data_IF_098534543393
#
_entry.id   IF_098534543393
#
_cell.length_a   1.000
_cell.length_b   1.000
_cell.length_c   1.000
_cell.angle_alpha   90.00
_cell.angle_beta   90.00
_cell.angle_gamma   90.00
#
_symmetry.space_group_name_H-M   'P 1'
#
loop_
_entity.id
_entity.type
_entity.pdbx_description
1 polymer ?
#
# COMPACT_ATOMS: atom_id res chain seq x y z
N UNK A 1 24.25 3.70 11.90
CA UNK A 1 23.22 4.88 12.33
C UNK A 1 24.34 5.95 12.95
N UNK A 2 23.56 7.33 12.82
CA UNK A 2 24.52 8.11 12.73
C UNK A 2 24.60 8.76 14.32
N UNK A 3 25.48 9.21 14.79
CA UNK A 3 25.61 9.31 16.57
C UNK A 3 24.83 10.39 16.54
N UNK A 4 23.92 10.29 17.83
CA UNK A 4 23.39 11.58 18.50
C UNK A 4 23.90 12.78 18.57
N UNK A 5 25.58 12.91 18.79
CA UNK A 5 26.29 14.14 19.36
C UNK A 5 25.86 14.61 17.56
N UNK A 6 26.70 14.18 16.90
CA UNK A 6 26.69 14.91 14.98
C UNK A 6 25.39 15.07 14.87
N UNK A 7 24.27 14.64 15.17
CA UNK A 7 22.50 15.07 14.55
C UNK A 7 22.76 16.48 15.15
N UNK A 8 23.24 16.23 16.64
CA UNK A 8 22.75 17.77 17.78
C UNK A 8 23.60 18.92 16.98
N UNK A 9 24.80 18.39 16.44
CA UNK A 9 25.48 19.51 15.70
C UNK A 9 24.73 20.46 14.04
N UNK A 10 23.80 19.36 13.72
CA UNK A 10 23.03 20.27 12.80
C UNK A 10 21.79 20.86 12.83
N UNK A 11 21.39 22.01 11.93
CA UNK A 11 20.51 22.96 12.49
C UNK A 11 19.73 23.03 11.28
N UNK A 12 18.18 23.34 11.92
CA UNK A 12 17.41 23.66 11.22
C UNK A 12 16.38 22.18 9.77
N UNK A 13 16.00 22.10 8.94
CA UNK A 13 15.97 21.73 7.91
C UNK A 13 16.88 20.26 7.96
N UNK A 14 18.43 20.57 7.64
CA UNK A 14 18.49 19.53 7.36
C UNK A 14 18.93 18.65 8.83
N UNK A 15 18.88 18.82 9.92
CA UNK A 15 18.46 18.31 11.18
C UNK A 15 17.59 17.27 11.24
N UNK A 16 16.49 17.95 11.24
CA UNK A 16 15.02 17.70 10.88
C UNK A 16 14.85 16.40 9.48
N UNK A 17 15.30 16.28 8.56
CA UNK A 17 15.32 15.42 7.43
C UNK A 17 16.33 14.19 7.81
N UNK A 18 17.38 14.26 8.46
CA UNK A 18 18.38 13.32 9.47
C UNK A 18 17.87 12.53 10.05
N UNK A 19 17.52 13.04 11.48
CA UNK A 19 16.15 12.70 12.12
C UNK A 19 15.45 12.19 11.84
N UNK A 20 14.56 12.17 10.72
CA UNK A 20 13.28 11.55 10.25
C UNK A 20 13.82 10.10 9.47
N UNK A 21 14.75 10.24 8.82
CA UNK A 21 15.49 9.07 8.21
C UNK A 21 16.05 8.40 9.48
N UNK A 22 16.32 8.48 10.71
CA UNK A 22 16.85 7.84 11.27
C UNK A 22 15.63 6.96 12.30
N UNK A 23 14.57 7.99 12.24
CA UNK A 23 13.83 7.21 13.09
C UNK A 23 12.98 6.33 12.22
N UNK A 24 12.76 6.68 10.90
CA UNK A 24 12.15 5.57 10.03
C UNK A 24 13.34 4.59 9.21
N UNK A 25 14.56 4.20 9.65
CA UNK A 25 15.48 2.86 9.99
C UNK A 25 15.30 2.45 11.20
N UNK A 26 14.62 2.87 12.34
CA UNK A 26 14.68 2.33 13.40
C UNK A 26 13.39 1.39 13.37
N UNK A 27 12.37 2.26 12.64
CA UNK A 27 11.16 1.74 12.69
C UNK A 27 11.18 0.28 11.92
N UNK A 28 12.25 0.30 10.65
CA UNK A 28 11.92 -0.94 10.07
C UNK A 28 12.65 -1.63 10.31
N UNK A 29 14.19 -1.47 11.48
CA UNK A 29 14.46 -2.40 12.17
C UNK A 29 13.76 -3.31 13.18
N UNK A 30 13.26 -2.11 13.87
CA UNK A 30 11.96 -2.59 15.15
C UNK A 30 11.23 -3.49 14.62
N UNK A 31 10.70 -3.20 13.52
CA UNK A 31 9.82 -4.29 12.56
C UNK A 31 10.14 -5.67 12.01
N UNK A 32 12.08 -6.26 11.89
CA UNK A 32 12.44 -6.85 11.81
C UNK A 32 12.39 -6.80 9.88
N UNK A 33 12.40 -5.58 9.74
CA UNK A 33 12.79 -6.07 8.11
C UNK A 33 14.54 -5.69 7.79
N UNK A 34 14.94 -6.20 6.73
CA UNK A 34 16.34 -6.00 6.78
C UNK A 34 16.78 -5.22 5.87
N UNK A 35 16.97 -3.97 5.90
CA UNK A 35 17.84 -3.72 4.27
C UNK A 35 18.78 -4.51 3.90
N UNK A 36 18.94 -4.57 2.53
CA UNK A 36 19.59 -5.34 2.05
C UNK A 36 21.28 -4.64 2.30
N UNK A 37 22.10 -5.48 3.25
CA UNK A 37 23.50 -5.18 2.79
C UNK A 37 23.79 -4.49 4.61
N UNK A 38 22.63 -3.91 5.28
CA UNK A 38 22.79 -2.90 6.56
C UNK A 38 22.71 -3.42 7.94
N UNK A 39 22.84 -4.14 8.44
CA UNK A 39 23.55 -4.43 9.98
C UNK A 39 23.32 -3.07 10.48
N UNK A 40 21.95 -2.68 11.18
CA UNK A 40 21.94 -1.36 12.56
C UNK A 40 23.52 -1.94 13.64
N UNK A 41 24.25 -1.25 13.61
CA UNK A 41 25.46 -0.97 14.66
C UNK A 41 24.90 0.03 15.64
N UNK A 42 24.91 -0.35 17.01
CA UNK A 42 24.68 0.86 17.86
C UNK A 42 26.14 0.33 19.10
N UNK A 43 27.11 0.73 18.73
CA UNK A 43 28.68 0.21 19.33
C UNK A 43 28.79 0.76 20.32
N UNK A 44 27.67 1.69 21.08
CA UNK A 44 28.34 2.60 22.12
C UNK A 44 26.78 2.36 23.09
N UNK A 45 25.88 2.28 23.02
CA UNK A 45 24.53 2.03 23.70
C UNK A 45 23.48 1.48 22.85
N UNK A 46 22.41 0.92 23.41
CA UNK A 46 21.00 -0.21 23.14
C UNK A 46 20.11 0.53 22.29
N UNK A 47 19.43 -0.03 21.65
CA UNK A 47 18.55 0.99 20.73
C UNK A 47 17.73 1.71 21.64
N UNK A 48 17.18 1.08 22.36
CA UNK A 48 16.17 1.64 23.44
C UNK A 48 16.81 3.27 23.75
N UNK A 49 18.18 3.33 24.67
CA UNK A 49 18.84 4.36 24.33
C UNK A 49 18.95 5.30 23.45
N UNK A 50 19.50 4.77 22.10
CA UNK A 50 19.30 5.21 20.90
C UNK A 50 17.98 6.16 20.74
N UNK A 51 17.22 5.70 20.59
CA UNK A 51 15.91 6.47 20.70
C UNK A 51 15.08 7.42 21.94
N UNK A 52 15.51 7.17 22.52
CA UNK A 52 15.41 7.79 23.64
C UNK A 52 16.30 9.18 23.57
N UNK A 53 17.47 8.83 23.31
CA UNK A 53 18.43 10.10 23.26
C UNK A 53 18.05 10.98 21.89
N UNK A 54 17.63 10.28 20.42
CA UNK A 54 16.83 10.68 19.56
C UNK A 54 15.47 11.68 19.41
N UNK A 55 15.12 11.12 20.42
CA UNK A 55 13.55 11.47 20.89
C UNK A 55 13.94 12.99 21.47
N UNK A 56 14.55 13.15 22.78
CA UNK A 56 15.58 14.20 23.55
C UNK A 56 15.55 15.66 22.79
N UNK A 57 16.71 15.29 21.38
CA UNK A 57 16.83 15.77 20.92
C UNK A 57 15.51 16.55 19.66
N UNK A 58 14.50 15.76 19.66
CA UNK A 58 13.22 16.03 18.90
C UNK A 58 12.76 17.34 19.94
N UNK A 59 12.43 16.90 21.09
CA UNK A 59 11.71 17.56 22.11
C UNK A 59 12.48 18.94 22.16
N UNK A 60 13.88 19.35 21.84
CA UNK A 60 14.35 20.52 21.92
C UNK A 60 14.07 21.44 20.46
N UNK A 61 13.24 20.53 19.86
CA UNK A 61 12.96 21.45 18.42
C UNK A 61 11.93 22.66 18.24
N UNK A 62 12.16 23.89 18.61
CA UNK A 62 11.49 25.01 18.53
C UNK A 62 10.41 25.39 17.99
N UNK A 63 10.23 24.53 16.76
CA UNK A 63 8.80 24.32 15.93
C UNK A 63 7.99 22.83 16.10
N UNK A 64 8.28 21.91 17.42
CA UNK A 64 7.80 20.82 17.89
C UNK A 64 6.15 21.52 18.43
N UNK A 65 5.30 21.15 17.79
CA UNK A 65 3.40 21.23 18.64
C UNK A 65 3.56 20.67 20.07
N UNK A 66 3.04 21.34 21.06
CA UNK A 66 3.32 21.33 22.23
C UNK A 66 2.38 20.13 22.62
N UNK A 67 1.33 19.94 21.77
CA UNK A 67 0.61 18.52 21.82
C UNK A 67 1.44 17.70 21.37
N UNK A 68 2.27 17.48 20.76
CA UNK A 68 3.47 16.68 20.18
C UNK A 68 4.41 15.97 21.08
N UNK A 69 4.70 17.44 21.68
CA UNK A 69 6.14 16.71 22.74
C UNK A 69 4.89 16.45 23.99
N UNK A 70 4.16 16.72 24.55
CA UNK A 70 3.78 16.21 25.13
C UNK A 70 3.44 14.70 25.25
N UNK A 71 2.90 14.33 24.07
CA UNK A 71 2.67 12.93 23.68
C UNK A 71 3.57 12.41 23.30
N UNK A 72 5.19 12.77 22.88
CA UNK A 72 6.32 11.99 22.86
C UNK A 72 7.02 11.68 24.51
N UNK A 73 7.18 12.82 25.54
CA UNK A 73 7.48 12.78 26.73
C UNK A 73 6.28 11.47 27.36
N UNK A 74 4.95 11.67 27.10
CA UNK A 74 4.37 10.57 27.57
C UNK A 74 5.14 8.67 27.56
N UNK A 75 4.79 8.75 25.63
CA UNK A 75 6.03 8.17 25.40
C UNK A 75 7.50 7.42 26.17
N UNK A 76 8.09 8.34 26.13
CA UNK A 76 9.05 8.05 26.62
C UNK A 76 8.86 7.28 27.98
N UNK A 77 8.31 7.91 28.77
CA UNK A 77 7.85 7.54 30.55
C UNK A 77 7.50 6.06 30.68
N UNK A 78 6.76 5.52 29.34
CA UNK A 78 5.99 4.55 30.07
C UNK A 78 7.08 3.30 30.06
N UNK A 79 6.98 2.28 30.36
CA UNK A 79 7.37 1.27 31.21
C UNK A 79 7.19 -0.24 30.97
N UNK A 80 7.44 -1.07 29.95
CA UNK A 80 8.63 -1.03 29.14
C UNK A 80 8.02 0.47 27.85
N UNK A 81 9.22 1.32 27.35
CA UNK A 81 9.13 1.96 26.21
C UNK A 81 8.96 1.76 24.84
N UNK A 82 7.83 1.64 24.55
CA UNK A 82 7.27 1.33 23.05
C UNK A 82 8.15 2.38 21.82
N UNK A 83 9.22 1.49 21.65
CA UNK A 83 10.40 2.08 20.56
C UNK A 83 9.45 2.77 19.34
N UNK A 84 8.56 1.55 19.01
CA UNK A 84 7.95 1.97 17.58
C UNK A 84 7.16 3.34 17.37
N UNK A 85 6.19 3.31 18.98
CA UNK A 85 4.97 4.52 18.97
C UNK A 85 6.17 5.85 19.22
N UNK A 86 7.17 5.79 19.95
CA UNK A 86 8.74 6.80 19.81
C UNK A 86 8.91 7.25 18.49
N UNK A 87 9.03 5.90 17.46
CA UNK A 87 9.91 6.71 16.29
C UNK A 87 8.85 7.41 15.25
N UNK A 88 7.91 6.48 15.16
CA UNK A 88 6.11 6.95 14.41
C UNK A 88 5.78 8.37 14.49
N UNK A 89 6.00 8.85 16.38
CA UNK A 89 5.49 10.13 16.71
C UNK A 89 6.75 10.46 16.31
N UNK A 90 8.13 10.60 16.54
CA UNK A 90 8.67 11.78 16.19
C UNK A 90 9.33 11.84 15.21
N UNK A 91 9.00 10.68 14.21
CA UNK A 91 9.00 11.01 12.58
C UNK A 91 8.43 11.24 11.99
N UNK A 92 6.86 11.78 12.10
CA UNK A 92 5.69 11.96 11.76
C UNK A 92 5.60 13.32 11.46
N UNK A 93 6.33 14.13 13.04
CA UNK A 93 6.09 15.95 13.41
C UNK A 93 7.66 16.27 12.77
N UNK A 94 8.32 15.53 12.95
CA UNK A 94 9.41 15.83 12.24
C UNK A 94 9.42 16.40 10.40
N UNK A 95 8.62 15.19 9.61
CA UNK A 95 8.38 15.14 8.52
C UNK A 95 6.83 16.50 8.20
N UNK A 96 5.75 16.17 8.84
CA UNK A 96 5.53 17.54 8.99
C UNK A 96 5.80 19.05 9.21
N UNK A 97 6.81 19.08 10.05
CA UNK A 97 7.23 20.58 10.63
C UNK A 97 8.36 20.61 9.00
N UNK A 98 8.65 19.51 7.98
CA UNK A 98 9.59 19.78 6.75
C UNK A 98 8.39 19.93 5.60
N UNK A 99 7.12 19.95 6.14
CA UNK A 99 6.20 19.84 4.85
C UNK A 99 6.36 18.31 3.86
N UNK A 100 6.53 17.37 4.42
CA UNK A 100 6.62 16.50 3.74
C UNK A 100 5.66 15.09 4.46
N UNK A 101 5.11 14.49 4.00
CA UNK A 101 4.69 13.06 4.55
C UNK A 101 5.02 12.05 4.48
N UNK A 102 4.87 11.12 5.67
CA UNK A 102 5.37 9.80 5.27
C UNK A 102 5.47 9.09 3.94
N UNK A 103 5.96 8.73 3.74
CA UNK A 103 6.18 7.49 2.23
C UNK A 103 6.13 6.38 2.69
N UNK A 104 5.31 5.18 2.76
CA UNK A 104 5.53 3.45 2.83
C UNK A 104 6.45 3.45 1.50
N UNK A 105 7.66 3.07 1.67
CA UNK A 105 8.21 2.37 0.09
C UNK A 105 8.43 1.00 -0.13
N UNK A 106 8.48 0.30 0.88
CA UNK A 106 8.66 -1.06 1.14
C UNK A 106 8.10 -2.19 1.35
N UNK A 107 8.43 -2.86 0.29
CA UNK A 107 7.09 -4.14 0.59
C UNK A 107 7.71 -4.98 2.07
N UNK A 108 5.95 -4.72 2.55
CA UNK A 108 6.41 -5.02 4.30
C UNK A 108 5.60 -6.88 4.13
N UNK A 109 6.78 -7.64 3.86
CA UNK A 109 5.85 -9.15 3.90
C UNK A 109 5.07 -9.68 5.25
N UNK A 110 4.35 -10.40 4.94
CA UNK A 110 3.69 -10.21 6.33
C UNK A 110 4.35 -10.99 7.62
N UNK A 111 4.16 -11.20 8.93
CA UNK A 111 4.95 -11.58 9.74
C UNK A 111 5.33 -12.89 9.63
N UNK A 112 4.54 -13.77 9.12
CA UNK A 112 4.75 -15.29 9.14
C UNK A 112 5.33 -15.58 7.93
N UNK A 113 5.77 -15.07 7.26
CA UNK A 113 6.96 -14.94 6.26
C UNK A 113 8.24 -14.30 6.42
N UNK A 114 9.03 -14.74 6.73
CA UNK A 114 10.33 -14.20 7.44
C UNK A 114 11.02 -13.78 6.40
N UNK A 115 11.15 -14.70 4.98
CA UNK A 115 11.92 -13.99 3.51
C UNK A 115 11.04 -14.51 2.51
N UNK A 116 11.49 -13.40 1.71
CA UNK A 116 10.80 -13.28 0.18
C UNK A 116 10.76 -14.53 -0.34
N UNK A 117 9.84 -15.27 -0.76
CA UNK A 117 9.54 -16.61 -1.50
C UNK A 117 10.28 -16.88 -2.41
N UNK A 118 10.94 -17.83 -2.76
CA UNK A 118 11.82 -17.58 -4.44
C UNK A 118 10.68 -17.21 -5.50
N UNK A 119 9.32 -17.86 -5.13
CA UNK A 119 8.51 -17.05 -6.20
C UNK A 119 7.09 -16.46 -5.15
N UNK A 120 6.06 -15.92 -5.94
CA UNK A 120 5.31 -15.29 -4.99
C UNK A 120 3.69 -16.07 -5.47
N UNK A 121 3.08 -16.62 -3.94
CA UNK A 121 1.74 -17.47 -4.42
C UNK A 121 0.79 -16.62 -4.59
N UNK A 122 -0.27 -17.30 -5.29
CA UNK A 122 -1.57 -16.36 -5.63
C UNK A 122 -2.41 -17.49 -6.69
N UNK A 123 -3.17 -17.29 -6.53
CA UNK A 123 -4.22 -17.82 -7.31
C UNK A 123 -4.49 -17.85 -9.05
N UNK A 124 -4.30 -19.38 -9.33
CA UNK A 124 -3.96 -19.61 -11.17
C UNK A 124 -5.05 -18.83 -11.65
N UNK A 125 -5.16 -17.87 -12.67
CA UNK A 125 -5.93 -17.69 -13.38
C UNK A 125 -7.08 -16.60 -12.74
N UNK A 126 -6.63 -15.83 -11.75
CA UNK A 126 -7.22 -14.47 -11.06
C UNK A 126 -6.49 -13.26 -11.76
N UNK A 127 -6.78 -12.47 -12.66
CA UNK A 127 -6.60 -11.36 -13.38
C UNK A 127 -7.16 -10.40 -13.03
N UNK A 128 -6.63 -8.99 -13.69
CA UNK A 128 -7.57 -7.96 -13.28
C UNK A 128 -6.99 -6.94 -14.22
N UNK A 129 -8.13 -6.64 -15.23
CA UNK A 129 -7.97 -5.77 -16.28
C UNK A 129 -8.56 -4.34 -15.79
N UNK A 130 -7.63 -3.33 -15.61
CA UNK A 130 -7.71 -1.95 -14.95
C UNK A 130 -7.83 -1.11 -16.55
N UNK A 131 -8.90 -0.45 -16.67
CA UNK A 131 -9.71 0.25 -17.82
C UNK A 131 -8.98 1.76 -17.61
N UNK A 132 -8.53 2.07 -18.26
CA UNK A 132 -8.52 4.10 -18.34
C UNK A 132 -8.59 4.51 -16.92
N UNK A 133 -7.81 3.75 -15.79
CA UNK A 133 -7.15 3.91 -14.35
C UNK A 133 -6.35 5.86 -14.81
N UNK A 134 -6.83 6.44 -14.61
CA UNK A 134 -6.31 8.03 -14.67
C UNK A 134 -5.65 8.31 -13.28
N UNK A 135 -5.68 7.87 -12.37
CA UNK A 135 -4.92 8.38 -10.92
C UNK A 135 -3.76 7.63 -10.97
N UNK A 136 -3.12 8.23 -10.89
CA UNK A 136 -1.52 7.26 -10.48
C UNK A 136 -1.70 6.49 -9.04
N UNK A 137 -2.07 7.11 -8.12
CA UNK A 137 -2.86 6.26 -6.46
C UNK A 137 -3.57 5.74 -6.70
N UNK A 138 -4.67 5.38 -7.39
CA UNK A 138 -5.46 4.38 -7.35
C UNK A 138 -4.87 3.28 -8.02
N UNK A 139 -4.12 3.47 -9.06
CA UNK A 139 -3.32 2.56 -9.71
C UNK A 139 -2.54 1.61 -9.11
N UNK A 140 -1.83 2.38 -8.10
CA UNK A 140 -0.91 1.70 -6.97
C UNK A 140 -1.65 0.80 -6.24
N UNK A 141 -2.89 1.60 -5.47
CA UNK A 141 -3.48 0.87 -4.90
C UNK A 141 -4.31 -0.51 -5.35
N UNK A 142 -4.60 -0.59 -6.79
CA UNK A 142 -5.13 -1.93 -7.18
C UNK A 142 -4.07 -2.74 -7.34
N UNK A 143 -2.86 -2.20 -7.63
CA UNK A 143 -1.50 -3.46 -7.66
C UNK A 143 -1.57 -3.83 -6.24
N UNK A 144 -1.63 -3.28 -5.36
CA UNK A 144 -1.63 -3.57 -3.61
C UNK A 144 -2.47 -4.80 -3.61
N UNK A 145 -3.51 -4.30 -3.37
CA UNK A 145 -4.64 -5.05 -2.93
C UNK A 145 -4.81 -6.33 -4.21
N UNK A 146 -4.44 -6.10 -5.44
CA UNK A 146 -3.94 -7.68 -6.33
C UNK A 146 -3.07 -8.17 -5.82
N UNK A 147 -1.92 -8.06 -5.86
CA UNK A 147 -0.92 -8.54 -4.81
C UNK A 147 -1.36 -9.02 -3.54
N UNK A 148 -1.65 -8.74 -2.38
CA UNK A 148 -2.01 -9.18 -0.88
C UNK A 148 -3.38 -10.52 -1.08
N UNK A 149 -4.26 -9.86 -2.01
CA UNK A 149 -5.68 -10.62 -2.36
C UNK A 149 -4.97 -11.80 -3.24
N UNK A 150 -3.63 -12.45 -3.56
CA UNK A 150 -3.20 -13.25 -4.70
C UNK A 150 -3.53 -13.16 -5.91
N UNK A 151 -3.97 -12.81 -6.92
CA UNK A 151 -4.32 -12.13 -8.15
C UNK A 151 -2.80 -12.36 -8.94
N UNK A 152 -3.07 -13.38 -9.93
CA UNK A 152 -1.89 -13.73 -10.60
C UNK A 152 -1.41 -12.72 -11.50
N UNK A 153 -2.10 -11.91 -12.04
CA UNK A 153 -1.50 -10.67 -12.94
C UNK A 153 -2.41 -9.20 -12.91
N UNK A 154 -1.69 -8.06 -13.64
CA UNK A 154 -2.65 -7.22 -14.06
C UNK A 154 -2.66 -6.69 -15.60
N UNK A 155 -3.60 -6.59 -16.15
CA UNK A 155 -3.53 -5.66 -17.43
C UNK A 155 -4.05 -4.56 -17.37
N UNK A 156 -3.57 -3.98 -18.44
CA UNK A 156 -3.28 -2.19 -17.98
C UNK A 156 -4.20 -2.02 -19.76
N UNK A 157 -5.19 -0.87 -19.53
CA UNK A 157 -5.29 -0.79 -20.72
C UNK A 157 -4.49 0.57 -21.49
N UNK A 158 -4.27 0.94 -22.47
CA UNK A 158 -3.66 1.73 -23.42
C UNK A 158 -4.20 3.09 -22.93
N UNK A 159 -5.13 3.30 -22.41
CA UNK A 159 -5.09 4.95 -21.86
C UNK A 159 -4.95 4.92 -20.13
N UNK A 160 -4.65 3.83 -19.95
CA UNK A 160 -4.21 3.98 -17.87
C UNK A 160 -3.07 4.81 -17.90
N UNK A 161 -2.87 5.64 -16.44
CA UNK A 161 -1.60 5.86 -16.47
C UNK A 161 -0.20 5.25 -16.40
N UNK A 162 0.67 5.60 -16.46
CA UNK A 162 2.11 5.03 -16.51
C UNK A 162 1.89 4.43 -14.80
N UNK A 163 2.43 3.11 -14.41
CA UNK A 163 2.61 2.14 -13.20
C UNK A 163 3.83 2.97 -12.54
N UNK A 164 4.73 3.47 -13.37
CA UNK A 164 6.21 3.69 -12.68
C UNK A 164 5.90 5.06 -12.11
N UNK A 165 5.13 6.20 -12.36
CA UNK A 165 4.62 7.40 -11.69
C UNK A 165 5.01 7.30 -10.49
N UNK A 166 5.26 8.06 -10.01
CA UNK A 166 6.07 8.19 -8.42
C UNK A 166 4.58 8.11 -7.09
N UNK A 167 3.33 8.87 -8.10
CA UNK A 167 2.25 8.12 -7.17
C UNK A 167 1.86 6.82 -6.91
N UNK A 168 2.00 6.26 -8.29
CA UNK A 168 1.74 5.23 -7.97
C UNK A 168 2.61 3.62 -7.56
N UNK A 169 4.30 4.11 -7.78
CA UNK A 169 4.81 3.32 -7.10
C UNK A 169 4.57 3.22 -5.29
N UNK A 170 4.59 4.67 -5.12
CA UNK A 170 4.40 5.26 -3.46
C UNK A 170 2.67 4.35 -2.87
N UNK A 171 1.62 4.16 -3.67
CA UNK A 171 0.53 3.77 -3.32
C UNK A 171 0.78 2.37 -3.53
N UNK A 172 1.47 1.76 -4.42
CA UNK A 172 1.61 0.44 -4.70
C UNK A 172 2.69 -0.70 -4.03
N UNK A 173 3.34 0.25 -2.87
CA UNK A 173 4.42 0.04 -1.93
C UNK A 173 5.36 -1.09 -1.92
N UNK A 174 5.87 -1.20 -3.60
CA UNK A 174 6.80 -2.30 -4.02
C UNK A 174 6.11 -3.14 -4.71
N UNK A 175 4.58 -3.71 -4.93
CA UNK A 175 3.66 -4.50 -5.66
C UNK A 175 3.93 -4.04 -7.10
N UNK A 176 4.15 -3.21 -7.62
CA UNK A 176 4.12 -3.02 -9.37
C UNK A 176 5.69 -3.44 -9.68
N UNK A 177 6.75 -4.01 -8.63
CA UNK A 177 7.67 -4.26 -8.77
C UNK A 177 7.39 -5.73 -8.79
N UNK A 178 6.35 -6.23 -8.45
CA UNK A 178 6.79 -7.85 -8.18
C UNK A 178 5.45 -8.66 -8.76
N UNK A 179 4.27 -8.01 -9.04
CA UNK A 179 3.24 -8.43 -9.89
C UNK A 179 3.94 -8.35 -11.17
N UNK A 180 2.97 -9.58 -12.10
CA UNK A 180 3.09 -9.69 -13.20
C UNK A 180 1.85 -8.85 -13.80
N UNK A 181 2.54 -7.81 -14.80
CA UNK A 181 1.70 -6.88 -15.58
C UNK A 181 2.08 -6.84 -17.17
N UNK A 182 1.21 -6.45 -17.71
CA UNK A 182 0.97 -5.63 -19.12
C UNK A 182 0.30 -5.20 -19.76
N UNK A 183 0.55 -4.00 -21.04
CA UNK A 183 -0.50 -3.08 -21.20
C UNK A 183 -0.63 -3.88 -22.55
N UNK A 184 -2.25 -3.95 -22.54
CA UNK A 184 -2.89 -4.63 -23.86
C UNK A 184 -3.98 -4.06 -24.12
N UNK A 185 -4.76 -3.83 -25.40
CA UNK A 185 -6.01 -3.30 -25.34
C UNK A 185 -6.84 -4.55 -25.06
N UNK A 186 -8.29 -4.14 -24.94
CA UNK A 186 -9.06 -5.28 -24.66
C UNK A 186 -9.32 -6.65 -25.14
N UNK A 187 -9.42 -6.27 -26.51
CA UNK A 187 -9.19 -6.86 -28.35
C UNK A 187 -8.69 -8.42 -27.72
N UNK A 188 -7.07 -7.87 -26.87
CA UNK A 188 -6.03 -8.86 -26.52
C UNK A 188 -5.99 -9.56 -25.41
N UNK A 189 -7.32 -9.63 -24.69
CA UNK A 189 -7.44 -10.43 -23.58
C UNK A 189 -7.65 -11.95 -23.65
N UNK A 190 -6.83 -12.75 -22.83
CA UNK A 190 -7.22 -14.33 -23.00
C UNK A 190 -8.68 -14.11 -23.28
N UNK A 191 -9.08 -15.24 -24.29
CA UNK A 191 -10.39 -15.47 -24.64
C UNK A 191 -10.68 -17.02 -23.95
N UNK A 192 -10.09 -17.12 -23.09
CA UNK A 192 -10.16 -19.15 -22.55
C UNK A 192 -10.38 -18.63 -21.19
N UNK A 193 -10.48 -17.19 -20.52
CA UNK A 193 -10.91 -16.86 -19.49
C UNK A 193 -12.25 -16.34 -19.00
N UNK A 194 -13.22 -16.73 -18.37
CA UNK A 194 -14.13 -16.17 -18.30
C UNK A 194 -13.95 -14.58 -17.90
N UNK A 195 -14.57 -13.48 -18.69
CA UNK A 195 -14.50 -11.89 -18.25
C UNK A 195 -15.67 -11.65 -17.27
N UNK A 196 -15.78 -10.87 -16.37
CA UNK A 196 -16.75 -9.95 -16.01
C UNK A 196 -16.54 -8.46 -15.59
N UNK A 197 -17.17 -7.96 -14.94
CA UNK A 197 -17.14 -6.41 -15.03
C UNK A 197 -17.76 -5.92 -13.38
N UNK A 198 -17.47 -5.07 -12.52
CA UNK A 198 -17.59 -4.68 -11.89
C UNK A 198 -18.00 -2.94 -11.96
N UNK A 199 -18.89 -3.25 -12.03
CA UNK A 199 -19.87 -1.96 -12.48
C UNK A 199 -21.56 -1.84 -11.47
N UNK A 200 -21.90 -0.52 -11.61
CA UNK A 200 -23.34 -0.42 -10.74
C UNK A 200 -24.03 -0.87 -12.05
N UNK A 201 -25.54 -1.14 -11.46
CA UNK A 201 -26.76 -1.53 -11.97
C UNK A 201 -26.25 -3.27 -12.38
N UNK A 202 -25.54 -4.22 -11.67
CA UNK A 202 -25.25 -5.65 -12.09
C UNK A 202 -26.05 -6.74 -11.20
N UNK A 203 -25.42 -7.90 -10.94
CA UNK A 203 -25.50 -8.75 -10.10
C UNK A 203 -25.56 -8.48 -8.64
N UNK A 204 -25.61 -8.20 -7.31
CA UNK A 204 -25.20 -7.79 -6.44
C UNK A 204 -24.17 -8.63 -5.44
N UNK A 205 -23.22 -8.46 -4.94
CA UNK A 205 -21.83 -9.14 -4.70
C UNK A 205 -22.31 -10.25 -4.13
N UNK A 206 -23.16 -10.29 -3.16
CA UNK A 206 -23.94 -11.32 -2.21
C UNK A 206 -24.65 -12.54 -2.89
N UNK A 207 -25.03 -12.30 -4.20
CA UNK A 207 -25.51 -12.87 -5.11
C UNK A 207 -24.76 -13.17 -6.55
N UNK A 208 -23.76 -13.03 -6.49
CA UNK A 208 -23.15 -13.42 -7.79
C UNK A 208 -22.30 -14.31 -7.81
N UNK A 209 -22.09 -15.38 -8.52
CA UNK A 209 -21.54 -16.78 -8.62
C UNK A 209 -20.40 -16.33 -9.18
N UNK A 210 -19.54 -16.20 -8.36
CA UNK A 210 -17.70 -16.18 -9.23
C UNK A 210 -17.25 -17.41 -9.85
N UNK A 211 -16.58 -17.16 -10.69
CA UNK A 211 -16.06 -17.84 -11.48
C UNK A 211 -14.32 -18.42 -10.91
N UNK A 212 -14.35 -19.64 -11.12
CA UNK A 212 -13.04 -20.38 -10.09
C UNK A 212 -11.04 -19.47 -10.46
N UNK A 213 -11.65 -19.42 -12.07
CA UNK A 213 -10.45 -18.08 -12.51
C UNK A 213 -11.52 -17.45 -13.86
N UNK A 214 -10.08 -15.87 -13.83
CA UNK A 214 -11.11 -14.82 -15.04
C UNK A 214 -10.52 -14.08 -14.60
N UNK A 215 -11.13 -13.04 -15.67
CA UNK A 215 -10.64 -11.24 -15.94
C UNK A 215 -11.48 -10.65 -15.00
N UNK A 216 -11.52 -10.22 -14.36
CA UNK A 216 -12.26 -9.21 -13.90
C UNK A 216 -11.80 -7.56 -14.05
N UNK A 217 -12.99 -6.47 -15.02
CA UNK A 217 -12.99 -5.36 -15.59
C UNK A 217 -12.81 -4.76 -14.42
N UNK A 218 -12.13 -3.30 -14.43
CA UNK A 218 -12.91 -2.29 -13.34
C UNK A 218 -12.37 -0.84 -13.99
N UNK A 219 -13.50 -0.11 -14.16
CA UNK A 219 -13.30 0.94 -15.14
C UNK A 219 -13.20 2.16 -14.51
N UNK A 220 -12.78 3.14 -15.66
CA UNK A 220 -12.13 4.45 -14.95
C UNK A 220 -12.88 5.68 -13.76
N UNK A 221 -12.19 6.30 -13.12
CA UNK A 221 -12.58 6.96 -11.74
C UNK A 221 -13.86 7.88 -12.26
N UNK A 222 -14.39 8.37 -13.56
CA UNK A 222 -15.15 9.34 -14.25
C UNK A 222 -15.94 8.69 -15.17
N UNK A 223 -15.55 7.44 -15.99
CA UNK A 223 -16.43 6.75 -17.02
C UNK A 223 -17.22 5.41 -16.61
N UNK A 224 -16.66 5.31 -15.45
CA UNK A 224 -16.81 3.93 -15.36
C UNK A 224 -16.09 2.69 -16.53
N UNK A 225 -16.91 1.44 -16.35
CA UNK A 225 -16.50 0.52 -17.45
C UNK A 225 -17.03 0.59 -19.03
N UNK A 226 -15.93 1.06 -19.93
CA UNK A 226 -16.36 1.27 -21.51
C UNK A 226 -17.79 0.43 -21.73
N UNK A 227 -18.66 1.06 -22.62
CA UNK A 227 -19.41 -0.14 -23.56
C UNK A 227 -19.06 -1.13 -23.99
N UNK A 228 -17.37 -1.07 -24.36
CA UNK A 228 -17.02 -2.40 -25.25
C UNK A 228 -16.16 -3.12 -24.53
N UNK A 229 -16.21 -2.71 -23.48
CA UNK A 229 -15.84 -3.77 -21.72
C UNK A 229 -17.36 -4.39 -21.51
N UNK A 230 -18.22 -3.66 -21.62
CA UNK A 230 -19.54 -4.30 -20.91
C UNK A 230 -19.68 -5.55 -21.99
N UNK A 231 -19.61 -5.27 -23.39
CA UNK A 231 -19.74 -6.54 -23.82
C UNK A 231 -19.20 -7.76 -24.39
N UNK A 232 -17.63 -6.96 -23.39
CA UNK A 232 -16.64 -8.25 -23.60
C UNK A 232 -16.87 -9.42 -22.83
N UNK A 233 -17.58 -8.45 -21.46
CA UNK A 233 -17.82 -9.26 -20.22
C UNK A 233 -19.31 -10.24 -19.84
N UNK A 234 -19.12 -11.47 -21.11
CA UNK A 234 -19.96 -11.73 -21.04
C UNK A 234 -20.48 -13.27 -20.30
N UNK A 235 -19.35 -13.26 -18.86
CA UNK A 235 -19.64 -14.20 -17.96
C UNK A 235 -21.00 -13.27 -16.87
N UNK A 236 -20.65 -11.30 -16.54
CA UNK A 236 -21.56 -10.85 -16.38
C UNK A 236 -20.84 -9.84 -15.52
N UNK A 237 -21.70 -8.81 -14.88
CA UNK A 237 -21.59 -7.96 -14.18
C UNK A 237 -21.98 -8.12 -12.74
N UNK A 238 -20.81 -7.41 -11.70
CA UNK A 238 -21.49 -7.58 -10.48
C UNK A 238 -21.33 -6.30 -9.86
N UNK A 239 -22.05 -5.74 -9.30
CA UNK A 239 -21.96 -4.62 -7.93
C UNK A 239 -22.42 -4.71 -6.91
N UNK A 240 -21.54 -3.82 -6.11
CA UNK A 240 -21.80 -3.34 -4.64
C UNK A 240 -22.75 -2.75 -4.22
N UNK A 241 -23.78 -2.85 -3.62
CA UNK A 241 -24.98 -2.57 -3.15
C UNK A 241 -24.90 -1.55 -2.48
N UNK A 242 -25.00 0.08 -2.68
CA UNK A 242 -24.81 0.97 -2.17
C UNK A 242 -26.18 1.35 -1.55
N UNK A 243 -26.44 2.16 -0.16
CA UNK A 243 -27.37 2.97 0.95
C UNK A 243 -27.12 4.14 0.81
N UNK A 244 -26.12 4.80 0.37
CA UNK A 244 -25.84 6.05 0.63
C UNK A 244 -26.18 7.08 -0.56
N UNK A 245 -26.26 8.43 -0.08
CA UNK A 245 -26.28 9.41 -1.38
C UNK A 245 -25.45 9.04 -2.10
N UNK A 246 -24.00 8.82 -2.04
CA UNK A 246 -22.98 8.33 -3.29
C UNK A 246 -23.35 7.38 -4.29
N UNK A 247 -23.21 7.95 -5.21
CA UNK A 247 -23.15 7.27 -6.66
C UNK A 247 -22.27 6.16 -6.74
N UNK A 248 -20.92 6.64 -5.97
CA UNK A 248 -20.11 5.75 -6.82
C UNK A 248 -18.56 5.33 -5.30
N UNK A 249 -18.43 4.11 -4.97
CA UNK A 249 -17.22 4.16 -4.49
C UNK A 249 -16.03 4.37 -5.07
N UNK A 250 -14.68 5.11 -4.08
CA UNK A 250 -13.46 4.87 -5.04
C UNK A 250 -12.98 3.51 -5.68
N UNK A 251 -12.25 3.45 -7.14
CA UNK A 251 -11.91 2.40 -7.58
C UNK A 251 -11.33 1.16 -7.10
N UNK A 252 -10.44 1.83 -6.15
CA UNK A 252 -9.54 0.89 -5.52
C UNK A 252 -10.35 0.61 -4.20
N UNK A 253 -10.97 0.88 -3.84
CA UNK A 253 -11.87 0.27 -2.74
C UNK A 253 -12.60 -0.81 -3.06
N UNK A 254 -13.89 -0.12 -4.23
CA UNK A 254 -14.55 -1.25 -4.71
C UNK A 254 -13.59 -1.87 -5.26
N UNK A 255 -12.48 -2.28 -5.49
CA UNK A 255 -11.39 -3.36 -6.09
C UNK A 255 -11.66 -4.26 -4.83
N UNK A 256 -11.33 -3.56 -3.94
CA UNK A 256 -11.23 -4.34 -2.72
C UNK A 256 -11.80 -5.10 -2.28
N UNK A 257 -12.97 -4.58 -2.09
CA UNK A 257 -14.22 -5.35 -1.41
C UNK A 257 -14.90 -6.51 -2.73
N UNK A 258 -14.73 -6.52 -4.08
CA UNK A 258 -14.68 -7.22 -4.56
C UNK A 258 -13.73 -8.23 -4.72
N UNK A 259 -12.67 -8.37 -4.79
CA UNK A 259 -11.44 -9.10 -4.34
C UNK A 259 -11.60 -10.03 -3.37
N UNK A 260 -12.11 -9.31 -2.22
CA UNK A 260 -12.37 -10.49 -0.93
C UNK A 260 -13.29 -11.28 -1.26
N UNK A 261 -14.70 -10.43 -1.80
CA UNK A 261 -15.30 -12.01 -2.01
C UNK A 261 -15.03 -12.90 -3.13
N UNK A 262 -14.92 -12.85 -4.24
CA UNK A 262 -13.95 -13.19 -5.06
C UNK A 262 -12.84 -14.55 -4.17
N UNK A 263 -11.81 -14.33 -3.98
CA UNK A 263 -10.85 -15.27 -3.08
C UNK A 263 -11.66 -15.69 -2.54
N UNK A 264 -12.78 -15.16 -1.22
CA UNK A 264 -13.26 -15.87 -0.22
C UNK A 264 -14.41 -17.26 -0.80
N UNK A 265 -14.88 -16.94 -2.09
CA UNK A 265 -15.62 -17.64 -2.66
C UNK A 265 -15.07 -19.17 -3.59
N UNK A 266 -13.32 -18.43 -4.10
CA UNK A 266 -12.47 -19.88 -4.07
C UNK A 266 -12.38 -20.70 -3.56
N UNK A 267 -11.95 -19.93 -2.03
CA UNK A 267 -11.56 -20.66 -0.83
C UNK A 267 -12.24 -21.42 -0.50
N UNK A 268 -13.69 -20.90 -0.24
CA UNK A 268 -14.94 -22.16 -0.12
C UNK A 268 -15.69 -22.61 -0.81
N UNK A 269 -15.11 -22.55 -2.08
CA UNK A 269 -15.70 -23.57 -3.09
C UNK A 269 -17.20 -23.06 -3.41
N UNK A 270 -17.41 -21.96 -2.67
CA UNK A 270 -18.82 -21.08 -2.92
C UNK A 270 -19.04 -20.97 -4.54
N UNK A 271 -18.82 -21.29 -5.28
CA UNK A 271 -18.85 -21.03 -7.37
C UNK A 271 -20.17 -21.16 -7.91
#
# INVERSE_FOLDING_TARGET
>A
MIAPDKLNHLRGGQKRRKLALCFGALERDIAGIAEAGCGYSFPSMTRGEYVARLASIVLEDPQLPEEVAVQLKSLLAANPIDQRRVCNCARNALLAIIGTFPAEWDLIIAPHRRELPAARDFYPGLYVYAEDIRSPFNLGSIFRTAEAMGAQGVFLSPGCCDPVHPRAVRSGMGCIEVMEWRRLPLEELPCDLPVFVLETGGTPLKDFVFPRQGIVIIGSEELGVSPAALERATYGRVTIPMKGMKASLNVGVAFGILMQAWVGAVETGSL
#
